data_IF_173249950970
#
_entry.id   IF_173249950970
#
_cell.length_a   1.000
_cell.length_b   1.000
_cell.length_c   1.000
_cell.angle_alpha   90.00
_cell.angle_beta   90.00
_cell.angle_gamma   90.00
#
_symmetry.space_group_name_H-M   'P 1'
#
loop_
_entity.id
_entity.type
_entity.pdbx_description
1 polymer ?
#
# COMPACT_ATOMS: atom_id res chain seq x y z
N UNK A 1 -0.87 3.83 46.49
CA UNK A 1 -0.66 4.65 45.31
C UNK A 1 0.16 4.44 44.21
N UNK A 2 2.03 4.24 44.87
CA UNK A 2 2.40 3.44 43.76
C UNK A 2 2.26 2.07 43.16
N UNK A 3 1.45 1.11 43.87
CA UNK A 3 1.68 -0.25 43.34
C UNK A 3 0.46 -0.33 42.30
N UNK A 4 -0.26 0.47 42.96
CA UNK A 4 -1.58 0.86 41.75
C UNK A 4 -1.05 1.42 40.16
N UNK A 5 -0.09 2.10 40.36
CA UNK A 5 -0.27 3.08 39.51
C UNK A 5 0.94 1.74 38.47
N UNK A 6 2.39 1.29 39.46
CA UNK A 6 2.78 0.22 38.52
C UNK A 6 1.94 -1.32 37.93
N UNK A 7 0.90 -1.20 38.62
CA UNK A 7 0.13 -2.31 37.89
C UNK A 7 -0.93 -1.83 36.63
N UNK A 8 -1.79 -0.75 36.84
CA UNK A 8 -2.21 -0.24 35.72
C UNK A 8 -1.38 0.25 33.68
N UNK A 9 -0.14 0.68 34.57
CA UNK A 9 0.52 0.64 33.32
C UNK A 9 0.55 -0.78 32.37
N UNK A 10 1.42 -1.73 33.01
CA UNK A 10 1.45 -3.01 32.30
C UNK A 10 -0.11 -3.46 31.92
N UNK A 11 -0.74 -3.32 32.67
CA UNK A 11 -2.35 -3.46 32.18
C UNK A 11 -3.11 -2.85 30.79
N UNK A 12 -2.73 -1.83 31.41
CA UNK A 12 -3.05 -1.23 29.79
C UNK A 12 -2.53 -1.28 28.79
N UNK A 13 -1.14 -1.53 29.07
CA UNK A 13 -0.32 -1.73 27.40
C UNK A 13 -0.35 -2.68 26.79
N UNK A 14 -0.70 -3.81 27.77
CA UNK A 14 -1.77 -5.84 27.50
C UNK A 14 -2.86 -4.97 26.45
N UNK A 15 -3.78 -4.84 27.56
CA UNK A 15 -5.45 -4.07 26.82
C UNK A 15 -4.63 -3.60 25.41
N UNK A 16 -4.45 -2.51 25.38
CA UNK A 16 -3.81 -1.65 24.17
C UNK A 16 -3.13 -2.01 23.14
N UNK A 17 -2.31 -3.49 23.10
CA UNK A 17 -1.79 -4.54 22.42
C UNK A 17 -2.78 -5.26 21.88
N UNK A 18 -3.82 -5.96 22.89
CA UNK A 18 -5.11 -6.68 22.16
C UNK A 18 -5.87 -6.03 21.71
N UNK A 19 -6.28 -4.92 22.24
CA UNK A 19 -7.37 -4.11 21.10
C UNK A 19 -6.89 -4.05 19.81
N UNK A 20 -5.84 -3.82 19.34
CA UNK A 20 -5.56 -3.70 18.01
C UNK A 20 -5.21 -2.10 17.81
N UNK A 21 -4.74 -1.32 18.99
CA UNK A 21 -4.93 0.20 19.21
C UNK A 21 -4.02 0.83 17.63
N UNK A 22 -4.82 1.42 16.74
CA UNK A 22 -4.01 2.02 16.00
C UNK A 22 -2.78 2.87 15.68
N UNK A 23 -1.71 2.60 16.67
CA UNK A 23 -0.56 3.46 16.47
C UNK A 23 -0.12 3.38 15.06
N UNK A 24 0.36 4.17 14.67
CA UNK A 24 1.42 4.29 13.48
C UNK A 24 2.26 3.54 13.43
N UNK A 25 3.24 3.67 14.77
CA UNK A 25 4.31 2.59 14.60
C UNK A 25 4.47 1.49 14.97
N UNK A 26 3.17 0.68 14.62
CA UNK A 26 2.64 -0.68 14.74
C UNK A 26 2.49 -1.68 13.15
N UNK A 27 2.59 -0.58 12.20
CA UNK A 27 2.15 -0.99 10.69
C UNK A 27 3.35 -1.56 10.30
N UNK A 28 3.59 -2.88 9.22
CA UNK A 28 4.53 -3.76 9.14
C UNK A 28 4.81 -2.67 7.55
N UNK A 29 5.29 -1.18 7.89
CA UNK A 29 5.40 -0.49 6.34
C UNK A 29 6.50 -0.92 5.73
N UNK A 30 7.56 -1.32 6.41
CA UNK A 30 9.23 -1.59 5.50
C UNK A 30 8.83 -3.06 4.90
N UNK A 31 8.24 -3.98 5.27
CA UNK A 31 8.26 -5.21 4.42
C UNK A 31 6.88 -5.02 3.76
N UNK A 32 5.94 -4.44 3.84
CA UNK A 32 4.58 -3.98 2.56
C UNK A 32 5.81 -3.68 1.62
N UNK A 33 6.39 -2.27 1.71
CA UNK A 33 7.29 -1.27 0.56
C UNK A 33 8.09 -2.73 -0.18
N UNK A 34 8.69 -3.63 0.83
CA UNK A 34 10.24 -4.47 -0.09
C UNK A 34 8.70 -5.38 -0.73
N UNK A 35 7.87 -6.25 -0.10
CA UNK A 35 6.81 -7.27 -0.62
C UNK A 35 6.17 -6.61 -1.80
N UNK A 36 5.60 -5.55 -2.18
CA UNK A 36 5.15 -4.81 -3.12
C UNK A 36 5.94 -4.81 -4.20
N UNK A 37 7.30 -3.86 -4.12
CA UNK A 37 8.11 -3.96 -5.15
C UNK A 37 9.00 -5.24 -5.91
N UNK A 38 8.87 -6.15 -4.76
CA UNK A 38 8.87 -7.59 -5.27
C UNK A 38 7.99 -8.37 -6.47
N UNK A 39 7.09 -7.90 -5.74
CA UNK A 39 5.78 -8.61 -6.82
C UNK A 39 5.96 -7.22 -8.07
N UNK A 40 6.16 -5.89 -8.04
CA UNK A 40 5.84 -5.44 -8.54
C UNK A 40 7.38 -5.78 -10.00
N UNK A 41 8.25 -6.04 -9.17
CA UNK A 41 9.84 -6.56 -10.42
C UNK A 41 9.75 -8.12 -11.06
N UNK A 42 8.83 -8.91 -10.27
CA UNK A 42 8.30 -9.93 -10.92
C UNK A 42 7.06 -9.68 -11.67
N UNK A 43 6.04 -9.65 -11.88
CA UNK A 43 4.97 -9.25 -13.19
C UNK A 43 5.74 -8.01 -14.18
N UNK A 44 5.85 -6.95 -13.84
CA UNK A 44 6.31 -6.39 -14.64
C UNK A 44 7.97 -5.86 -14.75
N UNK A 45 8.73 -7.08 -15.15
CA UNK A 45 10.50 -6.57 -15.09
C UNK A 45 10.66 -5.89 -16.24
N UNK A 46 9.76 -5.20 -17.24
CA UNK A 46 10.21 -4.25 -18.27
C UNK A 46 9.88 -3.06 -17.64
N UNK A 47 9.09 -2.93 -17.03
CA UNK A 47 8.09 -0.62 -16.44
C UNK A 47 8.65 -1.59 -15.18
N UNK A 48 9.92 -0.14 -15.01
CA UNK A 48 10.09 0.03 -13.55
C UNK A 48 8.84 1.01 -12.82
N UNK A 49 8.75 0.90 -11.37
CA UNK A 49 7.73 1.55 -10.97
C UNK A 49 8.22 2.49 -10.61
N UNK A 50 7.84 4.06 -10.78
CA UNK A 50 8.72 5.28 -11.22
C UNK A 50 7.65 6.30 -9.90
N UNK A 51 6.65 5.82 -9.65
CA UNK A 51 5.67 6.80 -8.94
C UNK A 51 4.72 5.78 -8.25
N UNK A 52 4.17 6.52 -7.09
CA UNK A 52 3.73 6.27 -5.67
C UNK A 52 2.71 7.01 -5.65
N UNK A 53 1.46 6.68 -5.99
CA UNK A 53 0.01 7.45 -5.42
C UNK A 53 -0.83 7.22 -4.06
N UNK A 54 -1.83 7.35 -4.29
CA UNK A 54 -3.12 6.73 -3.35
C UNK A 54 -3.19 7.80 -2.13
N UNK A 55 -3.62 6.56 -1.04
CA UNK A 55 -3.75 7.17 0.29
C UNK A 55 -2.25 8.26 1.15
N UNK A 56 -2.23 9.47 1.02
CA UNK A 56 -1.32 10.18 1.69
C UNK A 56 -1.37 10.09 2.82
N UNK A 57 0.67 9.78 3.05
CA UNK A 57 1.38 9.85 4.34
C UNK A 57 1.29 7.85 4.60
N UNK A 58 0.40 7.50 3.71
CA UNK A 58 0.80 5.94 3.48
C UNK A 58 1.38 5.44 2.36
N UNK A 59 1.08 6.26 1.18
CA UNK A 59 1.74 5.99 0.35
C UNK A 59 3.45 5.78 -0.21
N UNK A 60 3.90 6.58 1.15
CA UNK A 60 5.19 7.90 1.40
C UNK A 60 5.72 6.56 1.82
N UNK A 61 5.30 5.26 2.52
CA UNK A 61 5.97 3.82 3.13
C UNK A 61 6.99 3.70 1.61
N UNK A 62 6.66 3.28 0.14
CA UNK A 62 7.21 2.31 -0.85
C UNK A 62 8.92 3.72 -1.12
N UNK A 63 8.49 4.81 -1.34
CA UNK A 63 9.88 5.49 -1.29
C UNK A 63 10.73 5.56 -0.17
N UNK A 64 10.37 5.71 1.04
CA UNK A 64 10.83 5.62 2.15
C UNK A 64 11.62 4.63 2.47
N UNK A 65 10.78 3.18 2.92
CA UNK A 65 11.54 2.17 2.63
C UNK A 65 11.88 0.99 1.82
N UNK A 66 11.40 1.13 0.64
CA UNK A 66 11.52 0.69 -0.68
C UNK A 66 13.09 1.18 -1.64
N UNK A 67 12.28 2.09 -2.68
CA UNK A 67 12.67 2.88 -3.37
C UNK A 67 13.13 4.36 -3.22
N UNK A 68 13.60 5.05 -2.58
CA UNK A 68 14.39 6.07 -2.67
C UNK A 68 13.83 7.16 -4.03
N UNK A 69 14.38 6.31 -5.26
CA UNK A 69 13.77 7.02 -6.61
C UNK A 69 12.34 7.26 -6.83
N UNK A 70 11.26 6.53 -6.49
CA UNK A 70 10.10 6.71 -6.19
C UNK A 70 9.84 8.18 -6.12
N UNK A 71 8.38 9.03 -7.15
CA UNK A 71 7.92 9.71 -6.58
C UNK A 71 6.69 9.30 -6.26
N UNK A 72 6.52 10.33 -4.67
CA UNK A 72 5.35 10.09 -4.22
C UNK A 72 4.38 10.94 -4.20
N UNK A 73 2.72 10.89 -4.86
CA UNK A 73 1.73 11.88 -5.19
C UNK A 73 0.66 11.55 -4.32
N UNK A 74 0.19 12.52 -3.62
CA UNK A 74 -0.81 12.75 -3.03
C UNK A 74 -2.11 12.46 -3.69
N UNK A 75 -2.53 11.20 -3.01
CA UNK A 75 -3.82 10.85 -4.30
C UNK A 75 -3.34 10.44 -5.84
N UNK A 76 -4.22 10.98 -6.94
CA UNK A 76 -4.09 10.58 -8.40
C UNK A 76 -2.87 11.65 -8.72
N UNK A 77 -2.09 11.33 -9.88
CA UNK A 77 -1.04 12.26 -10.66
C UNK A 77 -1.44 13.49 -10.91
N UNK A 78 -3.25 13.71 -10.99
CA UNK A 78 -4.32 14.74 -12.03
C UNK A 78 -4.75 15.37 -10.86
N UNK A 79 -4.89 14.92 -9.54
CA UNK A 79 -5.76 15.28 -8.33
C UNK A 79 -5.37 16.69 -7.86
N UNK A 80 -6.26 17.61 -7.60
CA UNK A 80 -5.56 19.21 -7.23
C UNK A 80 -4.76 19.04 -6.25
N UNK A 81 -4.09 18.05 -5.10
CA UNK A 81 -3.69 18.36 -4.38
C UNK A 81 -1.92 17.54 -5.04
N UNK A 82 -1.86 17.11 -5.68
CA UNK A 82 -0.66 16.50 -6.90
C UNK A 82 -0.66 17.91 -8.04
N UNK A 83 -1.39 18.70 -8.26
CA UNK A 83 -0.85 19.95 -9.25
C UNK A 83 0.11 20.70 -8.38
N UNK A 84 -0.04 20.62 -6.57
CA UNK A 84 0.90 21.46 -6.09
C UNK A 84 2.65 21.44 -6.18
N UNK A 85 2.37 19.78 -6.48
CA UNK A 85 3.79 19.17 -6.69
C UNK A 85 4.19 18.13 -7.46
N UNK A 86 3.91 18.65 -8.80
CA UNK A 86 3.88 17.53 -9.95
C UNK A 86 4.84 16.97 -10.22
N UNK A 87 3.98 15.38 -11.09
CA UNK A 87 5.00 14.45 -11.47
C UNK A 87 5.10 14.46 -13.26
N UNK A 88 5.45 15.66 -13.89
CA UNK A 88 5.90 15.85 -15.06
C UNK A 88 5.93 14.30 -15.78
N UNK A 89 4.85 13.83 -16.92
CA UNK A 89 4.80 12.62 -17.80
C UNK A 89 4.90 11.17 -17.24
N UNK A 90 4.76 11.51 -16.04
CA UNK A 90 3.38 10.16 -14.87
C UNK A 90 3.27 9.21 -16.00
N UNK A 91 2.52 9.57 -16.85
CA UNK A 91 1.93 8.89 -17.96
C UNK A 91 2.32 7.55 -18.97
N UNK A 92 3.74 8.08 -19.02
CA UNK A 92 4.69 7.44 -19.60
C UNK A 92 5.81 6.55 -18.74
N UNK A 93 5.20 6.15 -17.62
CA UNK A 93 6.12 5.55 -16.53
C UNK A 93 5.09 4.63 -15.44
N UNK A 94 5.62 3.44 -15.12
CA UNK A 94 4.94 2.38 -14.34
C UNK A 94 5.16 3.30 -12.89
N UNK A 95 3.43 2.98 -13.14
CA UNK A 95 2.87 3.44 -11.46
C UNK A 95 1.89 2.63 -10.66
N UNK A 96 1.31 3.47 -9.50
CA UNK A 96 0.55 3.16 -8.68
C UNK A 96 0.09 3.89 -7.94
N UNK A 97 -1.22 3.54 -7.20
CA UNK A 97 -2.04 4.13 -6.55
C UNK A 97 -2.53 3.64 -5.01
N UNK A 98 -1.03 3.51 -4.10
CA UNK A 98 -1.53 2.64 -2.70
C UNK A 98 -2.32 2.82 -1.75
N UNK A 99 -3.33 1.73 -1.36
CA UNK A 99 -4.53 1.74 -0.40
C UNK A 99 -4.06 0.82 0.73
N UNK A 100 -3.79 1.59 2.18
CA UNK A 100 -4.06 0.02 2.50
C UNK A 100 -6.04 -0.25 2.83
N UNK A 101 -5.46 -1.98 3.26
CA UNK A 101 -6.87 -2.54 3.68
C UNK A 101 -7.23 -2.86 4.83
N UNK A 102 -6.37 -2.02 6.02
CA UNK A 102 -6.29 -2.47 7.20
C UNK A 102 -6.00 -3.93 7.70
N UNK A 103 -6.44 -4.17 9.05
CA UNK A 103 -6.24 -5.32 9.68
C UNK A 103 -7.26 -6.55 9.50
N UNK A 104 -6.46 -7.37 9.58
CA UNK A 104 -7.54 -8.72 8.64
C UNK A 104 -8.00 -9.34 10.46
N UNK A 105 -9.31 -9.51 10.18
CA UNK A 105 -9.80 -10.19 11.19
C UNK A 105 -8.97 -12.19 11.03
N UNK A 106 -8.67 -12.63 10.54
CA UNK A 106 -8.20 -13.71 9.65
C UNK A 106 -6.80 -14.03 10.11
N UNK A 107 -6.37 -15.13 10.58
CA UNK A 107 -4.70 -15.35 11.06
C UNK A 107 -4.15 -15.47 9.88
N UNK A 108 -4.48 -15.54 8.52
CA UNK A 108 -3.27 -15.63 7.10
C UNK A 108 -4.57 -14.80 6.17
N UNK A 109 -3.73 -14.90 5.27
CA UNK A 109 -4.70 -14.84 3.76
C UNK A 109 -3.91 -15.25 3.17
N UNK A 110 -4.68 -16.10 1.74
CA UNK A 110 -4.34 -16.62 0.99
C UNK A 110 -4.02 -15.82 -0.34
N UNK A 111 -3.41 -16.22 -1.29
CA UNK A 111 -3.73 -15.26 -2.41
C UNK A 111 -4.80 -15.28 -3.32
N UNK A 112 -5.73 -16.18 -2.91
CA UNK A 112 -7.10 -16.05 -3.21
C UNK A 112 -7.89 -14.64 -2.77
N UNK A 113 -7.68 -15.11 -1.23
CA UNK A 113 -8.31 -14.46 -0.37
C UNK A 113 -7.83 -12.36 -0.31
N UNK A 114 -6.70 -12.48 -0.91
CA UNK A 114 -5.70 -11.25 -1.23
C UNK A 114 -6.12 -10.49 -2.76
N UNK A 115 -6.37 -11.56 -3.61
CA UNK A 115 -6.63 -11.13 -4.79
C UNK A 115 -8.43 -10.80 -4.54
N UNK A 116 -9.11 -11.33 -4.00
CA UNK A 116 -10.72 -11.06 -3.62
C UNK A 116 -11.08 -9.78 -2.58
N UNK A 117 -10.06 -9.57 -1.36
CA UNK A 117 -9.51 -8.07 -0.94
C UNK A 117 -9.50 -6.79 -1.77
N UNK A 118 -8.26 -7.17 -2.70
CA UNK A 118 -8.07 -6.19 -3.41
C UNK A 118 -9.13 -5.68 -4.60
N UNK A 119 -10.20 -6.69 -5.27
CA UNK A 119 -11.36 -6.48 -6.10
C UNK A 119 -12.34 -5.68 -5.42
N UNK A 120 -11.90 -5.97 -3.60
CA UNK A 120 -13.47 -5.67 -3.31
C UNK A 120 -13.09 -4.88 -2.10
N UNK A 121 -12.38 -3.69 -2.07
CA UNK A 121 -11.79 -3.30 -1.14
C UNK A 121 -12.45 -2.09 -0.90
N UNK A 122 -13.40 -1.81 0.03
CA UNK A 122 -14.32 -0.55 -0.20
C UNK A 122 -14.29 0.74 0.73
N UNK A 123 -12.89 1.16 0.18
CA UNK A 123 -12.10 2.46 0.97
C UNK A 123 -12.06 3.56 -0.12
N UNK A 124 -12.30 4.46 0.31
CA UNK A 124 -11.94 6.06 -0.31
C UNK A 124 -11.18 5.93 -1.07
N UNK A 125 -9.97 5.46 -0.83
CA UNK A 125 -8.33 5.03 -1.82
C UNK A 125 -8.78 4.06 -2.90
N UNK A 126 -10.01 3.09 -1.98
CA UNK A 126 -9.75 2.24 -3.54
C UNK A 126 -10.72 2.23 -4.44
N UNK A 127 -11.63 2.80 -4.12
CA UNK A 127 -13.06 3.29 -4.96
C UNK A 127 -12.52 4.53 -5.90
N UNK A 128 -11.81 5.46 -5.16
CA UNK A 128 -10.97 6.47 -6.05
C UNK A 128 -10.39 6.29 -7.48
N UNK A 129 -9.39 4.86 -6.75
CA UNK A 129 -8.16 4.53 -7.26
C UNK A 129 -8.90 3.41 -8.53
N UNK A 130 -9.48 2.64 -8.43
CA UNK A 130 -10.78 2.03 -9.58
C UNK A 130 -11.02 3.02 -10.86
N UNK A 131 -11.65 3.18 -10.08
CA UNK A 131 -12.54 4.59 -10.90
C UNK A 131 -11.60 5.34 -11.83
N UNK A 132 -10.41 6.18 -11.29
CA UNK A 132 -9.31 7.08 -12.37
C UNK A 132 -8.58 5.97 -13.16
N UNK A 133 -8.17 4.54 -12.71
CA UNK A 133 -7.48 3.35 -13.42
C UNK A 133 -8.62 2.97 -14.71
N UNK A 134 -9.85 2.51 -14.05
CA UNK A 134 -11.00 2.92 -15.37
C UNK A 134 -11.04 3.88 -16.25
N UNK A 135 -11.40 4.74 -16.01
CA UNK A 135 -11.27 5.99 -16.38
C UNK A 135 -10.10 6.38 -17.93
N UNK A 136 -8.82 5.55 -17.75
CA UNK A 136 -7.65 5.38 -18.12
C UNK A 136 -7.74 4.28 -19.39
N UNK A 137 -8.55 3.33 -19.50
CA UNK A 137 -8.66 1.83 -19.81
C UNK A 137 -7.64 0.84 -19.27
N UNK A 138 -7.22 1.14 -18.22
CA UNK A 138 -5.92 0.57 -17.32
C UNK A 138 -7.36 -0.72 -16.84
N UNK A 139 -6.23 -2.03 -17.31
CA UNK A 139 -6.83 -3.41 -16.90
C UNK A 139 -5.86 -4.05 -16.18
N UNK A 140 -4.75 -3.52 -15.63
CA UNK A 140 -3.81 -4.29 -15.25
C UNK A 140 -3.97 -4.55 -13.59
N UNK A 141 -3.67 -5.74 -12.91
CA UNK A 141 -4.66 -6.63 -12.07
C UNK A 141 -3.73 -5.88 -11.04
N UNK A 142 -4.76 -5.26 -9.55
CA UNK A 142 -3.70 -4.64 -8.32
C UNK A 142 -2.58 -5.89 -7.82
N UNK A 143 -2.07 -5.37 -6.66
CA UNK A 143 -1.26 -6.03 -6.04
C UNK A 143 -1.25 -6.00 -4.99
N UNK A 144 -1.57 -7.14 -3.97
CA UNK A 144 -1.98 -7.37 -2.55
C UNK A 144 -1.05 -8.22 -2.06
N UNK A 145 -0.59 -7.69 -0.53
CA UNK A 145 0.05 -8.30 0.43
C UNK A 145 -0.28 -8.20 1.59
N UNK A 146 -0.53 -9.04 2.57
CA UNK A 146 -1.15 -9.08 4.08
C UNK A 146 0.66 -9.46 4.88
N UNK A 147 1.20 -9.00 5.75
CA UNK A 147 2.18 -8.79 6.41
C UNK A 147 1.35 -9.48 8.26
N UNK A 148 1.85 -10.69 8.40
CA UNK A 148 1.68 -10.58 10.11
C UNK A 148 2.39 -10.11 11.08
N UNK A 149 2.04 -9.32 12.08
CA UNK A 149 2.78 -8.51 13.06
C UNK A 149 3.46 -10.04 14.03
N UNK A 150 4.76 -9.79 13.74
CA UNK A 150 5.72 -11.12 14.96
C UNK A 150 6.01 -10.23 15.99
N UNK A 151 6.21 -10.93 17.23
CA UNK A 151 6.77 -10.71 18.51
C UNK A 151 6.18 -10.70 19.38
N UNK A 152 7.03 -10.84 20.84
CA UNK A 152 6.45 -10.45 21.87
C UNK A 152 5.10 -9.48 22.22
N UNK A 153 5.26 -8.03 21.48
CA UNK A 153 4.16 -6.97 22.04
C UNK A 153 2.84 -7.35 21.22
N UNK A 154 2.74 -8.75 20.18
CA UNK A 154 1.98 -8.60 19.33
C UNK A 154 0.92 -9.62 19.38
N UNK A 155 0.13 -10.02 20.96
CA UNK A 155 0.13 -11.48 21.03
C UNK A 155 -1.09 -11.42 20.06
N UNK A 156 -1.95 -11.08 19.29
CA UNK A 156 -2.94 -11.86 18.22
C UNK A 156 -2.58 -10.94 16.95
N UNK A 157 -1.53 -12.19 16.27
CA UNK A 157 -1.29 -12.30 14.44
C UNK A 157 -2.00 -11.67 13.90
N UNK A 158 -3.05 -10.62 13.84
CA UNK A 158 -3.33 -10.02 12.87
C UNK A 158 -3.00 -9.48 11.63
N UNK A 159 -2.92 -9.39 10.42
CA UNK A 159 -2.15 -8.80 9.56
C UNK A 159 -2.70 -7.96 8.88
N UNK A 160 -1.89 -6.69 8.52
CA UNK A 160 -2.42 -5.87 8.04
C UNK A 160 -2.14 -5.91 6.48
N UNK A 161 -3.19 -5.80 5.71
CA UNK A 161 -2.68 -6.03 4.29
C UNK A 161 -2.71 -4.12 3.34
N UNK A 162 -1.91 -4.39 2.02
CA UNK A 162 -2.07 -3.33 1.82
C UNK A 162 -2.49 -3.72 0.32
N UNK A 163 -3.16 -2.34 -0.52
CA UNK A 163 -3.40 -2.81 -2.13
C UNK A 163 -3.09 -1.86 -3.20
N UNK A 164 -1.83 -2.20 -3.51
CA UNK A 164 -1.50 -1.18 -4.87
C UNK A 164 -1.98 -1.61 -6.25
N UNK A 165 -2.80 -0.72 -6.53
CA UNK A 165 -3.54 -0.48 -7.95
C UNK A 165 -2.96 0.11 -8.97
N UNK A 166 -2.50 -0.91 -9.93
CA UNK A 166 -1.38 -1.06 -10.56
C UNK A 166 -1.70 0.22 -12.17
N UNK A 167 -1.07 0.59 -12.35
CA UNK A 167 -0.80 1.86 -13.60
C UNK A 167 0.43 0.93 -14.37
N UNK A 168 -0.06 0.98 -15.48
CA UNK A 168 1.05 0.53 -17.09
C UNK A 168 1.09 1.36 -17.95
N UNK A 169 2.07 1.81 -18.62
CA UNK A 169 1.86 3.20 -19.15
C UNK A 169 1.55 2.62 -20.84
N UNK A 170 0.99 2.75 -21.56
CA UNK A 170 0.49 2.64 -22.69
C UNK A 170 1.88 1.93 -23.47
N UNK A 171 1.81 0.93 -24.09
CA UNK A 171 2.40 0.22 -24.63
C UNK A 171 3.12 0.95 -25.55
N UNK A 172 4.36 1.72 -25.49
CA UNK A 172 4.64 2.12 -26.92
C UNK A 172 5.34 2.02 -27.77
N UNK A 173 4.20 1.18 -28.91
CA UNK A 173 4.36 0.59 -30.44
C UNK A 173 5.59 1.63 -31.31
N UNK A 174 6.70 1.03 -30.77
CA UNK A 174 8.36 1.44 -31.49
C UNK A 174 7.76 0.72 -32.94
N UNK A 175 7.68 1.61 -34.03
CA UNK A 175 7.25 1.18 -35.32
C UNK A 175 8.97 0.83 -35.78
N UNK A 176 8.90 -0.12 -36.16
CA UNK A 176 9.98 -0.56 -37.20
C UNK A 176 10.45 0.41 -38.45
N UNK A 177 11.82 1.10 -37.62
CA UNK A 177 12.14 1.95 -39.02
C UNK A 177 11.86 1.32 -40.10
N UNK A 178 11.78 1.78 -41.41
CA UNK A 178 12.16 1.47 -42.89
C UNK A 178 13.36 2.19 -43.13
#
# INVERSE_FOLDING_TARGET
VLALVALLGPAYGWWEARSGGDSIYQLPRPEAAQALLHQWQERYPGTPLRWVGGQWQENGLMAFYGDRHLFTLPGTPDSEPAQAYPHPGWARQGGGLLCPAGWSAMPSLTAEDLQTLAGTLDTECARTARQWLLARGQTAPPLAVSLPRLGWRFPAAAPYAYVLYVYLPPATHAAPGG
#
